data_IF_109542839636
#
_entry.id   IF_109542839636
#
_cell.length_a   1.000
_cell.length_b   1.000
_cell.length_c   1.000
_cell.angle_alpha   90.00
_cell.angle_beta   90.00
_cell.angle_gamma   90.00
#
_symmetry.space_group_name_H-M   'P 1'
#
loop_
_entity.id
_entity.type
_entity.pdbx_description
1 polymer ?
#
# COMPACT_ATOMS: atom_id res chain seq x y z
N UNK A 1 23.34 14.52 9.73
CA UNK A 1 22.91 13.96 11.12
C UNK A 1 23.91 14.95 11.91
N UNK A 2 23.22 14.82 13.18
CA UNK A 2 24.20 15.27 14.44
C UNK A 2 24.31 14.23 15.36
N UNK A 3 25.37 13.67 15.54
CA UNK A 3 26.10 12.87 15.58
C UNK A 3 25.78 12.91 17.46
N UNK A 4 25.49 13.94 18.23
CA UNK A 4 25.28 13.91 20.06
C UNK A 4 24.19 13.00 20.00
N UNK A 5 22.51 13.19 18.80
CA UNK A 5 21.90 12.37 19.31
C UNK A 5 22.43 10.79 19.22
N UNK A 6 23.53 10.33 19.45
CA UNK A 6 23.67 9.51 19.38
C UNK A 6 24.35 8.77 20.39
N UNK A 7 24.34 9.58 21.69
CA UNK A 7 24.86 9.90 22.90
C UNK A 7 24.11 9.20 23.78
N UNK A 8 24.41 8.03 24.68
CA UNK A 8 24.25 7.12 25.44
C UNK A 8 22.83 7.91 26.00
N UNK A 9 22.67 9.06 26.93
CA UNK A 9 22.24 9.52 27.75
C UNK A 9 20.70 10.28 26.61
N UNK A 10 21.37 10.89 25.48
CA UNK A 10 20.15 11.17 24.52
C UNK A 10 19.42 9.55 23.80
N UNK A 11 20.49 8.98 23.76
CA UNK A 11 19.01 7.38 23.42
C UNK A 11 18.89 6.93 24.53
N UNK A 12 19.02 7.26 25.61
CA UNK A 12 18.40 6.21 26.53
C UNK A 12 17.17 7.81 27.07
N UNK A 13 17.26 8.28 27.17
CA UNK A 13 15.85 9.53 26.94
C UNK A 13 14.91 9.30 26.09
N UNK A 14 15.35 8.97 24.59
CA UNK A 14 14.41 8.93 23.36
C UNK A 14 13.37 7.70 24.09
N UNK A 15 14.83 6.67 23.88
CA UNK A 15 14.06 5.13 24.41
C UNK A 15 12.84 4.93 25.46
N UNK A 16 12.89 5.77 26.70
CA UNK A 16 12.47 5.89 27.91
C UNK A 16 11.11 6.75 27.57
N UNK A 17 11.24 7.58 26.56
CA UNK A 17 10.16 8.92 26.58
C UNK A 17 9.87 9.20 25.25
N UNK A 18 9.48 8.02 24.43
CA UNK A 18 9.05 8.15 23.24
C UNK A 18 7.55 8.63 22.87
N UNK A 19 6.62 7.57 23.88
CA UNK A 19 5.33 8.35 24.00
C UNK A 19 4.80 9.36 24.49
N UNK A 20 5.69 10.56 25.10
CA UNK A 20 5.43 11.18 25.92
C UNK A 20 4.94 12.66 24.82
N UNK A 21 3.80 13.21 25.71
CA UNK A 21 3.70 14.80 24.86
C UNK A 21 4.99 15.36 24.20
N UNK A 22 4.60 15.64 23.26
CA UNK A 22 5.62 16.05 22.58
C UNK A 22 5.78 17.75 22.87
N UNK A 23 4.79 18.42 22.92
CA UNK A 23 4.72 19.92 23.40
C UNK A 23 5.51 20.20 24.67
N UNK A 24 4.78 19.17 25.64
CA UNK A 24 6.02 19.28 27.19
C UNK A 24 7.38 18.83 27.20
N UNK A 25 7.82 18.02 26.01
CA UNK A 25 9.29 18.12 26.35
C UNK A 25 9.56 19.85 25.02
N UNK A 26 9.12 19.80 23.92
CA UNK A 26 9.68 21.06 23.13
C UNK A 26 9.62 22.36 24.43
N UNK A 27 9.07 22.66 24.90
CA UNK A 27 8.55 23.64 25.90
C UNK A 27 9.67 23.95 26.76
N UNK A 28 10.53 23.33 27.17
CA UNK A 28 11.52 22.82 28.53
C UNK A 28 12.86 23.20 27.92
N UNK A 29 13.80 23.51 28.46
CA UNK A 29 15.05 23.55 28.77
C UNK A 29 15.70 22.98 27.99
N UNK A 30 16.78 23.41 27.43
CA UNK A 30 17.72 22.22 26.81
C UNK A 30 18.02 21.18 27.43
N UNK A 31 18.48 20.03 27.31
CA UNK A 31 18.14 18.79 27.96
C UNK A 31 19.61 18.17 27.92
N UNK A 32 20.31 18.56 26.85
CA UNK A 32 21.67 17.84 26.11
C UNK A 32 22.20 18.76 25.90
N UNK A 33 23.51 19.26 25.83
CA UNK A 33 24.32 20.13 24.99
C UNK A 33 24.57 18.94 24.08
N UNK A 34 24.85 20.26 22.90
CA UNK A 34 24.54 19.58 21.64
C UNK A 34 23.60 19.15 20.60
N UNK A 35 22.62 19.23 21.45
CA UNK A 35 21.10 18.26 21.07
C UNK A 35 20.19 19.16 21.63
N UNK A 36 19.59 20.26 20.17
CA UNK A 36 18.49 21.53 20.61
C UNK A 36 17.04 20.50 20.84
N UNK A 37 16.11 21.30 21.58
CA UNK A 37 14.82 20.55 21.93
C UNK A 37 14.01 20.32 20.38
N UNK A 38 14.12 20.67 19.54
CA UNK A 38 13.58 20.48 18.33
C UNK A 38 14.07 18.97 17.67
N UNK A 39 15.32 18.62 17.28
CA UNK A 39 16.16 17.80 17.23
C UNK A 39 15.74 16.05 18.23
N UNK A 40 15.82 16.78 19.39
CA UNK A 40 15.17 15.74 20.45
C UNK A 40 13.62 15.92 20.29
N UNK A 41 12.64 16.44 19.78
CA UNK A 41 11.21 16.13 19.64
C UNK A 41 11.08 15.59 18.51
N UNK A 42 11.73 15.76 16.99
CA UNK A 42 11.15 14.72 15.88
C UNK A 42 12.24 13.31 16.11
N UNK A 43 12.79 13.42 16.74
CA UNK A 43 13.52 11.89 16.81
C UNK A 43 12.34 11.24 18.05
N UNK A 44 12.07 11.66 18.76
CA UNK A 44 10.99 11.50 19.64
C UNK A 44 9.34 10.99 18.59
N UNK A 45 9.31 11.97 18.17
CA UNK A 45 7.82 11.60 17.21
C UNK A 45 8.23 10.32 16.33
N UNK A 46 9.30 10.63 15.55
CA UNK A 46 9.90 9.27 15.10
C UNK A 46 9.58 8.14 15.13
N UNK A 47 10.49 8.39 16.28
CA UNK A 47 10.33 6.67 17.16
C UNK A 47 8.80 6.43 17.37
N UNK A 48 8.03 7.01 17.25
CA UNK A 48 6.27 7.07 17.91
C UNK A 48 5.55 5.69 16.86
N UNK A 49 5.96 6.83 15.75
CA UNK A 49 5.42 6.42 14.40
C UNK A 49 5.99 4.98 14.06
N UNK A 50 7.64 4.99 14.11
CA UNK A 50 7.94 3.39 14.19
C UNK A 50 7.53 2.58 14.62
N UNK A 51 6.66 2.59 16.00
CA UNK A 51 6.53 1.72 16.83
C UNK A 51 5.35 0.42 16.15
N UNK A 52 4.59 0.81 14.85
CA UNK A 52 3.46 -0.29 14.41
C UNK A 52 3.98 -0.42 12.88
N UNK A 53 4.95 0.40 12.35
CA UNK A 53 5.44 0.82 10.79
C UNK A 53 6.90 -0.16 10.36
N UNK A 54 7.69 0.31 11.57
CA UNK A 54 8.56 -0.27 11.83
C UNK A 54 9.48 -0.84 12.89
N UNK A 55 8.86 -2.17 13.70
CA UNK A 55 9.25 -2.66 14.62
C UNK A 55 10.46 -2.97 14.72
N UNK A 56 11.21 -3.13 14.05
CA UNK A 56 12.73 -3.49 14.01
C UNK A 56 13.51 -2.51 14.48
N UNK A 57 13.23 -1.20 13.83
CA UNK A 57 13.67 0.05 14.03
C UNK A 57 13.25 0.81 15.41
N UNK A 58 12.10 0.26 15.64
CA UNK A 58 11.59 0.85 17.04
C UNK A 58 12.22 0.07 17.82
N UNK A 59 12.57 -1.49 17.79
CA UNK A 59 13.04 -1.87 18.79
C UNK A 59 14.55 -1.93 19.17
N UNK A 60 14.97 -1.65 18.52
CA UNK A 60 16.79 -1.17 18.40
C UNK A 60 17.07 -0.28 18.77
N UNK A 61 18.17 -0.46 19.63
CA UNK A 61 18.72 0.62 20.26
C UNK A 61 20.12 1.94 19.20
N UNK A 62 20.23 2.80 19.21
CA UNK A 62 21.34 3.96 18.69
C UNK A 62 20.70 3.82 17.53
N UNK A 63 19.24 3.60 17.00
CA UNK A 63 19.00 4.42 15.82
C UNK A 63 18.61 5.81 15.91
N UNK A 64 19.00 6.16 14.47
CA UNK A 64 19.00 7.81 14.40
C UNK A 64 17.48 7.81 13.29
N UNK A 65 16.25 8.73 13.92
CA UNK A 65 15.82 8.82 12.75
C UNK A 65 15.33 9.49 11.72
N UNK A 66 15.09 9.78 11.26
CA UNK A 66 15.02 11.08 10.03
C UNK A 66 13.58 11.80 10.68
N UNK A 67 13.83 12.98 9.66
CA UNK A 67 12.08 13.57 10.03
C UNK A 67 10.77 13.13 9.90
N UNK A 68 9.90 13.26 10.47
CA UNK A 68 8.77 13.06 10.67
C UNK A 68 8.20 12.55 8.97
N UNK A 69 8.40 13.51 7.78
CA UNK A 69 8.28 13.19 6.72
C UNK A 69 8.31 12.07 5.57
N UNK A 70 9.91 11.46 5.99
CA UNK A 70 10.46 10.72 5.56
C UNK A 70 10.15 8.95 6.43
N UNK A 71 9.58 9.07 7.65
CA UNK A 71 8.89 8.43 8.08
C UNK A 71 7.46 8.26 7.69
N UNK A 72 7.09 8.75 7.56
CA UNK A 72 5.36 8.55 6.70
C UNK A 72 5.36 8.32 4.91
N UNK A 73 6.51 8.28 4.62
CA UNK A 73 7.01 8.27 2.79
C UNK A 73 7.13 6.93 2.70
N UNK A 74 8.10 6.43 3.81
CA UNK A 74 8.84 4.57 3.74
C UNK A 74 7.88 3.69 3.87
N UNK A 75 7.94 2.29 3.46
CA UNK A 75 7.17 1.36 3.00
C UNK A 75 7.44 0.62 4.73
N UNK A 76 5.95 0.27 4.90
CA UNK A 76 6.13 -0.84 6.53
C UNK A 76 7.21 -1.83 6.20
N UNK A 77 7.45 -2.42 7.21
CA UNK A 77 8.11 -3.53 7.53
C UNK A 77 7.76 -4.91 6.53
N UNK A 78 5.79 -4.71 6.74
CA UNK A 78 5.13 -5.93 6.43
C UNK A 78 5.23 -6.13 4.40
N UNK A 79 5.03 -4.49 4.12
CA UNK A 79 4.94 -4.26 2.88
C UNK A 79 6.60 -4.29 1.79
N UNK A 80 7.90 -4.19 3.02
CA UNK A 80 8.85 -4.08 2.53
C UNK A 80 9.46 -5.50 2.31
N UNK A 81 8.76 -6.40 3.40
CA UNK A 81 8.98 -8.33 3.55
C UNK A 81 8.31 -8.76 2.35
N UNK A 82 7.20 -8.46 1.85
CA UNK A 82 6.58 -8.79 0.30
C UNK A 82 7.21 -8.31 -0.59
N UNK A 83 7.56 -6.95 -0.70
CA UNK A 83 8.73 -6.91 -1.55
C UNK A 83 9.93 -7.63 -1.78
N UNK A 84 10.73 -8.33 -1.01
CA UNK A 84 11.98 -8.93 -0.98
C UNK A 84 11.32 -10.09 -0.78
N UNK A 85 10.40 -11.16 -1.01
CA UNK A 85 9.53 -12.28 -1.34
C UNK A 85 9.64 -12.15 -2.97
N UNK A 86 9.64 -11.28 -4.16
CA UNK A 86 9.37 -10.99 -5.41
C UNK A 86 10.86 -11.47 -5.86
N UNK A 87 11.43 -10.50 -5.29
CA UNK A 87 13.29 -10.90 -5.63
C UNK A 87 14.14 -12.12 -5.51
N UNK A 88 15.54 -12.25 -6.34
CA UNK A 88 15.71 -13.40 -6.25
C UNK A 88 17.63 -12.69 -6.95
N UNK A 89 18.81 -13.68 -6.57
CA UNK A 89 20.04 -13.29 -6.78
C UNK A 89 20.90 -12.97 -6.10
N UNK A 90 21.89 -12.18 -6.81
CA UNK A 90 23.48 -11.67 -5.91
C UNK A 90 22.90 -10.59 -5.83
N UNK A 91 22.67 -9.51 -6.47
CA UNK A 91 23.36 -8.18 -6.77
C UNK A 91 21.92 -7.09 -6.87
N UNK A 92 21.59 -6.67 -5.97
CA UNK A 92 20.41 -5.36 -6.34
C UNK A 92 21.08 -3.97 -6.56
N UNK A 93 20.12 -3.34 -7.04
CA UNK A 93 20.35 -1.67 -6.96
C UNK A 93 18.94 -1.23 -6.33
N UNK A 94 19.23 -0.60 -5.38
CA UNK A 94 18.14 0.62 -5.59
C UNK A 94 18.13 1.94 -5.73
N UNK A 95 17.38 2.41 -6.65
CA UNK A 95 17.88 4.03 -7.21
C UNK A 95 17.23 4.74 -6.21
N UNK A 96 16.59 4.44 -5.53
CA UNK A 96 15.50 5.67 -4.92
C UNK A 96 15.38 5.13 -3.69
N UNK A 97 16.91 5.29 -2.64
CA UNK A 97 16.88 4.14 -1.62
C UNK A 97 16.08 4.88 -0.28
N UNK A 98 16.12 6.56 -0.06
CA UNK A 98 15.45 7.24 0.72
C UNK A 98 15.97 7.06 2.41
N UNK A 99 15.04 6.44 3.38
CA UNK A 99 15.23 5.87 4.48
C UNK A 99 15.57 4.23 4.58
N UNK A 100 15.91 3.61 3.45
CA UNK A 100 16.40 2.50 3.28
C UNK A 100 15.92 1.19 3.95
N UNK A 101 13.86 1.47 4.11
CA UNK A 101 13.60 0.06 4.50
C UNK A 101 13.43 -0.65 3.70
N UNK A 102 12.96 -0.71 2.71
CA UNK A 102 12.93 -1.31 1.22
C UNK A 102 14.40 -2.10 0.88
N UNK A 103 15.44 -1.29 1.01
CA UNK A 103 17.10 -1.49 0.90
C UNK A 103 17.44 -3.06 2.21
N UNK A 104 16.63 -2.56 3.28
CA UNK A 104 17.02 -3.38 4.33
C UNK A 104 16.12 -4.93 4.12
N UNK A 105 15.14 -4.82 3.74
CA UNK A 105 14.83 -6.29 3.79
C UNK A 105 14.87 -6.57 2.16
N UNK A 106 15.34 -6.62 1.20
CA UNK A 106 16.46 -7.04 0.06
C UNK A 106 17.90 -7.44 0.55
N UNK A 107 18.81 -6.70 1.64
CA UNK A 107 19.67 -7.08 1.98
C UNK A 107 19.50 -8.73 2.63
N UNK A 108 18.47 -9.16 2.96
CA UNK A 108 18.13 -10.36 3.96
C UNK A 108 17.99 -11.64 2.93
N UNK A 109 17.85 -11.22 1.44
CA UNK A 109 17.72 -12.18 -0.27
C UNK A 109 18.64 -12.25 -0.49
N UNK A 110 19.77 -11.19 -0.53
CA UNK A 110 20.40 -10.44 -1.93
C UNK A 110 21.74 -10.65 -1.05
N UNK A 111 22.49 -11.12 -1.77
CA UNK A 111 24.23 -11.35 -1.48
C UNK A 111 24.93 -9.64 -1.84
N UNK A 112 24.40 -8.81 -2.15
CA UNK A 112 24.93 -7.23 -2.65
C UNK A 112 23.94 -6.43 -2.86
N UNK A 113 23.70 -5.24 -1.89
CA UNK A 113 22.61 -4.43 -2.42
C UNK A 113 22.97 -3.48 -2.53
N UNK A 114 23.20 -2.52 -3.37
CA UNK A 114 23.45 -0.32 -3.30
C UNK A 114 21.76 0.13 -3.19
N UNK A 115 22.29 1.20 -2.75
CA UNK A 115 20.92 1.95 -1.90
C UNK A 115 21.77 3.34 -2.16
N UNK A 116 21.21 3.81 -3.30
CA UNK A 116 21.60 5.23 -4.03
C UNK A 116 20.22 6.18 -2.82
N UNK A 117 20.86 7.42 -2.78
CA UNK A 117 20.36 8.28 -2.10
C UNK A 117 20.51 9.54 -2.02
N UNK A 118 20.09 10.83 -2.98
CA UNK A 118 20.44 11.41 -3.33
C UNK A 118 20.75 12.68 -2.23
N UNK A 119 20.15 12.72 -1.27
CA UNK A 119 20.00 13.25 -0.20
C UNK A 119 21.41 12.96 0.86
N UNK A 120 22.65 13.40 1.21
CA UNK A 120 23.43 13.23 1.60
C UNK A 120 23.30 12.54 2.86
N UNK A 121 22.50 13.52 3.87
CA UNK A 121 21.97 13.59 5.17
C UNK A 121 21.25 12.07 5.26
N UNK A 122 20.15 11.79 4.35
CA UNK A 122 19.63 10.90 4.48
C UNK A 122 20.70 9.77 4.23
N UNK A 123 21.28 9.77 3.28
CA UNK A 123 21.52 8.03 3.35
C UNK A 123 22.84 8.16 4.08
N UNK A 124 23.50 9.20 4.43
CA UNK A 124 24.16 8.90 6.11
C UNK A 124 23.37 7.83 7.11
N UNK A 125 22.26 8.21 7.50
CA UNK A 125 21.21 8.17 8.48
C UNK A 125 21.01 6.87 7.61
N UNK A 126 20.36 5.97 7.28
CA UNK A 126 20.33 4.68 6.52
C UNK A 126 21.61 4.28 6.53
N UNK A 127 22.97 4.36 6.25
CA UNK A 127 23.86 3.43 6.42
C UNK A 127 24.24 3.60 7.63
N UNK A 128 24.39 4.23 8.82
CA UNK A 128 24.39 4.29 10.06
C UNK A 128 23.27 3.40 10.78
N UNK A 129 22.01 3.32 10.33
CA UNK A 129 21.18 2.35 10.72
C UNK A 129 21.14 0.94 10.24
N UNK A 130 21.54 0.43 8.60
CA UNK A 130 21.69 -0.14 8.84
C UNK A 130 22.81 -1.03 9.44
N UNK A 131 23.85 -0.95 9.80
CA UNK A 131 25.03 -1.01 10.49
C UNK A 131 24.14 -1.60 12.47
N UNK A 132 23.29 -0.88 12.95
CA UNK A 132 23.13 -1.10 14.02
C UNK A 132 22.01 -2.19 13.92
N UNK A 133 21.28 -2.58 12.46
CA UNK A 133 19.90 -3.15 12.31
C UNK A 133 21.26 -4.71 11.84
N UNK A 134 22.16 -4.62 11.98
CA UNK A 134 23.08 -6.03 11.79
C UNK A 134 22.80 -6.41 9.67
N UNK A 135 22.95 -5.19 9.32
CA UNK A 135 23.36 -5.43 7.73
C UNK A 135 24.68 -4.81 7.15
N UNK A 136 25.81 -5.75 6.92
CA UNK A 136 27.00 -5.39 6.38
C UNK A 136 26.98 -6.06 4.61
N UNK A 137 26.14 -6.03 4.06
CA UNK A 137 26.12 -6.33 2.68
C UNK A 137 25.30 -5.01 1.90
N UNK A 138 24.91 -3.61 2.31
CA UNK A 138 24.29 -2.85 1.94
C UNK A 138 25.81 -1.91 1.47
N UNK A 139 25.88 -1.11 0.31
CA UNK A 139 27.09 -0.34 -0.33
C UNK A 139 25.92 1.06 -0.21
N UNK A 140 25.74 1.94 0.70
CA UNK A 140 25.44 3.22 0.79
C UNK A 140 25.91 4.42 -0.29
N UNK A 141 25.08 4.43 -1.39
CA UNK A 141 25.97 5.58 -2.32
C UNK A 141 24.93 6.65 -2.23
N UNK A 142 25.62 7.90 -1.58
CA UNK A 142 25.06 8.92 -1.50
C UNK A 142 24.86 9.96 -2.71
N UNK A 143 24.26 9.54 -3.65
CA UNK A 143 24.16 10.33 -5.30
C UNK A 143 22.94 9.43 -5.97
N UNK A 144 22.37 10.48 -7.05
CA UNK A 144 21.55 9.98 -8.34
C UNK A 144 21.88 9.03 -8.70
N UNK A 145 20.74 7.68 -7.90
CA UNK A 145 20.94 6.37 -8.35
C UNK A 145 21.04 6.13 -10.03
N UNK A 146 20.29 6.92 -11.02
CA UNK A 146 20.42 7.20 -12.59
C UNK A 146 21.99 7.81 -13.27
N UNK A 147 22.62 8.46 -12.07
CA UNK A 147 23.98 9.02 -12.36
C UNK A 147 24.93 7.69 -11.87
N UNK A 148 24.62 7.35 -10.54
CA UNK A 148 25.62 5.99 -10.55
C UNK A 148 25.50 4.66 -11.49
N UNK A 149 24.19 4.17 -11.89
CA UNK A 149 24.51 3.88 -12.74
C UNK A 149 24.89 3.97 -14.13
N UNK A 150 25.06 4.83 -14.71
CA UNK A 150 25.35 5.66 -16.00
C UNK A 150 27.16 5.11 -15.66
N UNK A 151 27.85 5.35 -14.45
CA UNK A 151 29.18 5.72 -13.98
C UNK A 151 29.98 4.26 -13.65
N UNK A 152 29.01 3.49 -13.37
CA UNK A 152 29.04 1.83 -13.38
C UNK A 152 29.31 0.92 -14.31
N UNK A 153 29.74 -0.08 -14.20
CA UNK A 153 30.30 -1.69 -15.01
C UNK A 153 29.59 -1.93 -14.71
N UNK A 154 29.25 -2.36 -13.45
CA UNK A 154 28.51 -3.60 -12.79
C UNK A 154 27.29 -3.83 -13.71
N UNK A 155 26.57 -4.74 -13.83
CA UNK A 155 24.93 -5.22 -13.75
C UNK A 155 24.81 -5.84 -12.93
N UNK A 156 23.61 -5.75 -12.56
CA UNK A 156 22.49 -6.69 -11.39
C UNK A 156 21.83 -7.80 -11.60
N UNK A 157 21.09 -8.32 -11.26
CA UNK A 157 20.06 -9.33 -11.30
C UNK A 157 18.48 -8.44 -11.19
N UNK A 158 18.72 -7.20 -10.04
CA UNK A 158 17.38 -6.49 -10.10
C UNK A 158 17.39 -4.85 -9.99
N UNK A 159 17.15 -4.09 -10.45
CA UNK A 159 17.25 -3.08 -10.08
C UNK A 159 15.27 -2.70 -9.06
N UNK A 160 15.47 -1.71 -8.28
CA UNK A 160 14.60 -1.44 -7.35
C UNK A 160 14.35 -0.23 -7.93
N UNK A 161 12.80 0.61 -7.97
CA UNK A 161 12.36 1.96 -8.13
C UNK A 161 11.43 2.29 -7.46
N UNK A 162 11.38 3.24 -6.56
CA UNK A 162 10.00 3.87 -6.02
C UNK A 162 10.04 5.69 -6.32
N UNK A 163 9.56 5.49 -7.63
CA UNK A 163 9.86 6.72 -8.32
C UNK A 163 8.81 8.09 -7.27
N UNK A 164 9.36 9.56 -6.90
CA UNK A 164 8.20 10.17 -6.57
C UNK A 164 8.12 11.35 -7.30
N UNK A 165 6.56 11.96 -6.84
CA UNK A 165 6.07 12.77 -7.41
C UNK A 165 7.24 14.07 -8.40
N UNK A 166 7.03 14.79 -8.98
CA UNK A 166 7.72 16.47 -8.86
C UNK A 166 7.05 16.97 -8.38
N UNK A 167 7.31 17.79 -7.54
CA UNK A 167 6.63 19.04 -6.73
C UNK A 167 5.93 20.28 -7.88
N UNK A 168 6.23 19.94 -9.07
CA UNK A 168 6.26 21.25 -9.87
C UNK A 168 4.81 21.09 -10.53
N UNK A 169 3.98 19.44 -10.90
CA UNK A 169 3.02 19.11 -11.36
C UNK A 169 1.70 19.46 -10.75
N UNK A 170 1.20 19.77 -10.71
CA UNK A 170 0.20 20.68 -10.27
C UNK A 170 -1.40 20.09 -10.84
N UNK A 171 -1.87 19.27 -10.54
CA UNK A 171 -2.59 18.50 -11.31
C UNK A 171 -3.34 16.97 -10.35
N UNK A 172 -4.67 16.48 -10.78
CA UNK A 172 -5.28 15.00 -10.34
C UNK A 172 -5.11 13.70 -11.21
N UNK A 173 -4.06 13.88 -12.38
CA UNK A 173 -3.73 13.02 -12.65
C UNK A 173 -2.30 12.22 -12.78
N UNK A 174 -1.76 11.74 -12.60
CA UNK A 174 -0.63 11.56 -11.91
C UNK A 174 -0.09 9.97 -13.30
N UNK A 175 0.84 10.39 -14.18
CA UNK A 175 1.72 9.40 -14.55
C UNK A 175 2.95 9.07 -14.54
N UNK A 176 3.58 7.65 -14.77
CA UNK A 176 4.72 7.86 -14.44
C UNK A 176 5.84 8.60 -15.01
N UNK A 177 5.79 9.12 -16.44
CA UNK A 177 6.45 10.11 -16.85
C UNK A 177 6.56 11.39 -16.08
N UNK A 178 5.78 11.80 -14.94
CA UNK A 178 5.44 12.66 -14.42
C UNK A 178 6.54 12.86 -13.00
N UNK A 179 6.63 11.33 -12.59
CA UNK A 179 7.60 11.23 -11.67
C UNK A 179 9.41 11.30 -11.57
N UNK A 180 9.91 10.78 -10.97
CA UNK A 180 11.67 11.26 -10.60
C UNK A 180 11.76 9.70 -10.05
N UNK A 181 12.69 9.43 -10.62
CA UNK A 181 12.99 9.48 -12.16
C UNK A 181 11.66 9.10 -13.15
N UNK A 182 11.97 10.12 -14.51
CA UNK A 182 11.27 9.31 -15.27
C UNK A 182 11.34 8.15 -15.54
N UNK A 183 10.58 7.39 -15.04
CA UNK A 183 11.26 6.00 -15.40
C UNK A 183 10.90 5.18 -17.03
N UNK A 184 9.69 5.84 -17.41
CA UNK A 184 9.70 5.56 -19.14
C UNK A 184 10.28 5.96 -20.11
N UNK A 185 11.53 6.90 -19.99
CA UNK A 185 12.40 7.74 -20.81
C UNK A 185 13.34 6.64 -20.24
N UNK A 186 13.97 6.35 -18.86
CA UNK A 186 15.05 5.68 -18.56
C UNK A 186 14.75 3.68 -19.03
N UNK A 187 13.82 2.90 -19.01
CA UNK A 187 13.32 1.85 -18.90
C UNK A 187 14.66 0.93 -20.63
N UNK A 188 14.86 1.61 -21.43
CA UNK A 188 15.71 0.84 -22.14
C UNK A 188 17.15 1.09 -21.62
N UNK A 189 17.71 2.06 -20.90
CA UNK A 189 19.30 2.02 -20.09
C UNK A 189 18.86 1.42 -19.15
N UNK A 190 17.85 0.92 -18.57
CA UNK A 190 18.08 0.21 -17.49
C UNK A 190 18.05 -1.53 -17.88
N UNK A 191 17.50 -1.16 -18.63
CA UNK A 191 17.73 -2.76 -19.04
C UNK A 191 19.34 -3.30 -20.09
N UNK A 192 19.40 -2.73 -20.35
CA UNK A 192 20.97 -2.55 -20.37
C UNK A 192 21.58 -3.18 -19.14
N UNK A 193 21.61 -2.99 -17.93
CA UNK A 193 22.59 -3.06 -17.14
C UNK A 193 21.44 -4.09 -16.09
N UNK A 194 20.44 -4.17 -16.19
CA UNK A 194 19.63 -5.50 -15.46
C UNK A 194 18.89 -6.32 -16.13
N UNK A 195 18.38 -7.68 -16.19
CA UNK A 195 17.04 -8.04 -17.13
C UNK A 195 15.58 -7.63 -16.22
N UNK A 196 15.62 -7.50 -14.52
CA UNK A 196 14.60 -7.21 -14.00
C UNK A 196 14.39 -6.40 -13.24
N UNK A 197 12.80 -5.71 -13.45
CA UNK A 197 13.11 -4.23 -12.60
C UNK A 197 11.79 -4.41 -12.11
N UNK A 198 11.67 -3.76 -10.15
CA UNK A 198 10.43 -4.13 -9.39
C UNK A 198 10.26 -2.68 -9.30
N UNK A 199 9.17 -2.15 -9.48
CA UNK A 199 8.78 -0.67 -9.84
C UNK A 199 7.60 -0.27 -8.32
N UNK A 200 8.17 0.16 -7.95
CA UNK A 200 7.10 1.13 -6.57
C UNK A 200 6.16 2.00 -6.76
N UNK A 201 4.63 1.76 -7.07
CA UNK A 201 4.17 3.48 -7.08
C UNK A 201 3.29 3.54 -6.40
N UNK A 202 2.44 4.65 -6.10
CA UNK A 202 1.30 4.86 -5.22
C UNK A 202 0.58 4.68 -5.57
N UNK A 203 -0.75 4.01 -4.74
CA UNK A 203 -1.87 3.65 -4.98
C UNK A 203 -3.10 4.18 -5.86
N UNK A 204 -2.51 5.09 -5.70
CA UNK A 204 -3.40 6.57 -7.12
C UNK A 204 -2.92 6.25 -8.16
N UNK A 205 -2.45 5.79 -8.84
CA UNK A 205 -2.20 5.70 -10.04
C UNK A 205 -3.02 4.41 -10.70
N UNK A 206 -3.13 4.78 -12.19
CA UNK A 206 -4.42 4.03 -13.07
C UNK A 206 -3.16 2.74 -13.29
N UNK A 207 -3.67 1.16 -12.74
CA UNK A 207 -2.93 0.29 -13.13
C UNK A 207 -2.89 0.12 -15.03
N UNK A 208 -4.13 0.12 -15.84
CA UNK A 208 -4.22 -0.16 -17.23
C UNK A 208 -3.29 1.01 -17.47
N UNK A 209 -3.38 2.34 -17.62
CA UNK A 209 -2.24 3.68 -18.09
C UNK A 209 -0.76 3.14 -17.45
N UNK A 210 -0.10 2.66 -16.28
CA UNK A 210 0.85 2.68 -15.64
C UNK A 210 1.07 1.35 -16.74
N UNK A 211 0.66 0.43 -16.99
CA UNK A 211 1.12 -0.59 -17.83
C UNK A 211 1.25 -0.55 -19.02
N UNK A 212 0.58 0.59 -19.54
CA UNK A 212 0.70 1.00 -20.99
C UNK A 212 2.00 1.94 -21.20
N UNK A 213 2.62 2.88 -19.96
CA UNK A 213 3.62 3.65 -19.85
C UNK A 213 4.67 2.85 -19.91
N UNK A 214 4.85 1.40 -19.21
CA UNK A 214 5.64 0.65 -18.64
C UNK A 214 5.89 -0.63 -20.43
N UNK A 215 7.25 -1.03 -20.10
CA UNK A 215 7.49 -2.68 -21.10
C UNK A 215 7.79 -3.38 -20.27
N UNK A 216 7.89 -4.32 -20.64
CA UNK A 216 7.68 -5.85 -20.56
C UNK A 216 7.41 -6.06 -18.95
N UNK A 217 6.01 -5.87 -18.89
CA UNK A 217 5.39 -6.32 -17.32
C UNK A 217 5.02 -7.18 -17.22
N UNK A 218 5.35 -8.01 -16.82
CA UNK A 218 5.16 -9.36 -16.33
C UNK A 218 4.45 -9.58 -15.22
N UNK A 219 4.30 -8.95 -14.09
CA UNK A 219 3.12 -9.26 -12.84
C UNK A 219 3.10 -7.77 -12.23
N UNK A 220 1.75 -7.67 -11.68
CA UNK A 220 1.53 -6.29 -11.11
C UNK A 220 0.57 -6.66 -9.68
N UNK A 221 1.59 -5.95 -8.40
CA UNK A 221 0.84 -6.35 -7.43
C UNK A 221 0.31 -5.40 -6.59
N UNK A 222 -1.07 -5.52 -6.41
CA UNK A 222 -1.74 -4.85 -5.16
C UNK A 222 -2.00 -4.92 -4.09
N UNK A 223 -0.96 -4.33 -2.89
CA UNK A 223 -0.79 -4.55 -2.12
C UNK A 223 -1.52 -3.91 -0.77
N UNK A 224 -2.13 -4.21 -0.53
CA UNK A 224 -3.44 -3.54 1.04
C UNK A 224 -2.38 -4.35 2.37
N UNK A 225 -2.72 -3.37 3.02
CA UNK A 225 -3.14 -3.44 4.67
C UNK A 225 -3.66 -3.11 5.44
N UNK A 226 -4.57 -4.04 6.13
CA UNK A 226 -5.93 -3.86 6.98
C UNK A 226 -7.04 -3.43 5.71
N UNK A 227 -7.28 -3.81 4.47
CA UNK A 227 -7.89 -3.49 4.04
C UNK A 227 -7.79 -2.27 2.84
N UNK A 228 -6.68 -1.27 3.14
CA UNK A 228 -6.37 -0.17 2.50
C UNK A 228 -4.75 -0.66 1.71
N UNK A 229 -5.30 -0.50 0.53
CA UNK A 229 -4.40 -0.44 -0.54
C UNK A 229 -3.05 0.57 -0.23
N UNK A 230 -1.85 0.13 0.07
CA UNK A 230 -0.64 1.07 0.29
C UNK A 230 0.20 1.16 -0.95
N UNK A 231 0.37 0.14 -2.03
CA UNK A 231 1.47 0.30 -2.94
C UNK A 231 0.89 -0.40 -4.00
N UNK A 232 1.22 0.01 -5.39
CA UNK A 232 1.11 -1.35 -6.37
C UNK A 232 2.53 -1.29 -6.99
N UNK A 233 2.82 -2.52 -6.91
CA UNK A 233 4.27 -3.22 -7.66
C UNK A 233 4.11 -3.49 -9.51
N UNK A 234 5.00 -3.05 -10.16
CA UNK A 234 5.15 -3.65 -11.34
C UNK A 234 6.41 -4.68 -11.14
N UNK A 235 6.93 -5.99 -11.90
CA UNK A 235 7.51 -6.60 -11.96
C UNK A 235 7.86 -6.61 -13.39
N UNK A 236 9.16 -6.21 -13.88
CA UNK A 236 9.28 -6.49 -15.38
C UNK A 236 10.07 -7.04 -15.94
N UNK A 237 10.44 -7.82 -16.55
CA UNK A 237 11.22 -8.62 -17.08
C UNK A 237 11.94 -8.81 -18.58
N UNK A 238 13.12 -8.16 -18.84
CA UNK A 238 13.08 -7.73 -20.13
C UNK A 238 13.22 -8.95 -21.09
N UNK A 239 11.91 -8.27 -22.54
CA UNK A 239 11.55 -9.52 -23.44
C UNK A 239 10.59 -10.49 -23.15
N UNK A 240 9.85 -10.06 -22.19
CA UNK A 240 8.35 -10.22 -21.49
C UNK A 240 7.50 -10.02 -22.57
N UNK A 241 6.62 -10.65 -23.41
CA UNK A 241 5.43 -10.18 -24.30
C UNK A 241 4.46 -11.16 -24.23
N UNK A 242 4.76 -11.89 -22.73
CA UNK A 242 2.92 -12.81 -22.37
C UNK A 242 2.10 -12.05 -21.61
N UNK A 243 1.12 -13.35 -20.97
CA UNK A 243 0.19 -12.60 -20.63
C UNK A 243 0.67 -12.15 -18.86
N UNK A 244 0.07 -11.20 -19.02
CA UNK A 244 0.66 -9.82 -17.51
C UNK A 244 -0.63 -10.44 -16.34
N UNK A 245 -0.02 -11.21 -15.52
CA UNK A 245 -0.21 -11.86 -13.82
C UNK A 245 -0.71 -10.46 -13.01
N UNK A 246 -2.07 -10.68 -12.36
CA UNK A 246 -2.79 -9.38 -11.36
C UNK A 246 -2.69 -10.11 -10.28
N UNK A 247 -1.75 -9.93 -9.14
CA UNK A 247 -1.93 -10.69 -7.61
C UNK A 247 -2.14 -9.35 -6.45
N UNK A 248 -3.18 -9.38 -6.28
CA UNK A 248 -4.38 -8.88 -5.09
C UNK A 248 -4.08 -9.31 -3.99
N UNK A 249 -3.12 -8.96 -2.89
CA UNK A 249 -2.95 -9.51 -1.59
C UNK A 249 -3.49 -8.22 -0.34
N UNK A 250 -3.95 -9.06 0.53
CA UNK A 250 -4.61 -8.47 1.95
C UNK A 250 -4.08 -8.73 2.88
N UNK A 251 -3.20 -7.93 3.80
CA UNK A 251 -2.89 -8.58 5.09
C UNK A 251 -3.66 -7.90 6.58
N UNK A 252 -4.12 -8.88 6.68
CA UNK A 252 -5.23 -8.89 8.31
C UNK A 252 -4.50 -9.42 8.94
N UNK A 253 -4.01 -8.70 10.37
CA UNK A 253 -4.01 -9.75 11.77
C UNK A 253 -2.64 -10.44 11.11
N UNK A 254 -1.62 -9.94 10.55
CA UNK A 254 -0.54 -11.01 10.06
C UNK A 254 -0.84 -12.36 9.18
N UNK A 255 -2.23 -12.20 8.58
CA UNK A 255 -2.36 -13.26 7.60
C UNK A 255 -2.66 -12.20 6.33
N UNK A 256 -2.08 -13.41 5.18
CA UNK A 256 -2.21 -12.83 3.80
C UNK A 256 -3.49 -13.47 3.29
N UNK A 257 -4.17 -12.99 2.58
CA UNK A 257 -5.39 -13.53 1.27
C UNK A 257 -4.93 -12.78 0.28
N UNK A 258 -4.70 -13.70 -0.44
CA UNK A 258 -4.37 -13.57 -2.15
C UNK A 258 -5.64 -14.01 -2.75
N UNK A 259 -5.69 -13.06 -4.07
CA UNK A 259 -6.61 -13.52 -4.94
C UNK A 259 -5.75 -12.77 -6.40
N UNK A 260 -5.35 -14.11 -7.16
CA UNK A 260 -4.52 -13.63 -8.51
C UNK A 260 -5.56 -13.78 -9.47
N UNK A 261 -4.96 -13.37 -10.74
CA UNK A 261 -6.17 -13.39 -12.45
C UNK A 261 -4.85 -13.28 -13.30
N UNK A 262 -5.07 -13.52 -14.76
CA UNK A 262 -4.72 -12.61 -15.66
C UNK A 262 -5.54 -11.54 -16.43
N UNK A 263 -4.70 -10.80 -16.96
CA UNK A 263 -5.61 -9.21 -17.63
C UNK A 263 -6.43 -9.91 -18.43
N UNK A 264 -6.17 -11.09 -19.30
CA UNK A 264 -7.03 -12.28 -20.49
C UNK A 264 -7.53 -12.83 -19.52
N UNK A 265 -8.06 -13.50 -18.70
CA UNK A 265 -8.82 -13.74 -18.23
C UNK A 265 -9.87 -13.17 -17.19
N UNK A 266 -9.64 -12.17 -17.08
CA UNK A 266 -10.54 -10.92 -16.30
C UNK A 266 -11.10 -10.52 -17.78
N UNK A 267 -10.71 -10.48 -19.08
CA UNK A 267 -10.97 -9.92 -20.34
C UNK A 267 -12.65 -11.05 -20.41
N UNK A 268 -12.35 -12.03 -20.13
CA UNK A 268 -12.73 -13.96 -21.26
C UNK A 268 -13.82 -14.34 -19.72
N UNK A 269 -13.52 -13.58 -18.78
CA UNK A 269 -14.32 -14.31 -17.63
C UNK A 269 -15.76 -14.15 -17.77
N UNK A 270 -16.32 -15.30 -17.81
CA UNK A 270 -18.10 -14.70 -17.65
C UNK A 270 -18.61 -14.84 -16.25
N UNK A 271 -18.84 -13.85 -15.86
CA UNK A 271 -19.95 -13.69 -14.53
C UNK A 271 -21.46 -13.56 -14.62
N UNK A 272 -22.45 -14.36 -13.69
CA UNK A 272 -23.63 -13.84 -13.94
C UNK A 272 -24.12 -12.73 -12.90
N UNK A 273 -25.56 -12.39 -13.40
CA UNK A 273 -25.93 -11.42 -12.57
C UNK A 273 -27.07 -12.26 -12.29
N UNK A 274 -27.64 -11.54 -10.67
CA UNK A 274 -28.90 -12.16 -9.89
C UNK A 274 -29.32 -10.97 -8.97
N UNK A 275 -30.59 -10.98 -8.82
CA UNK A 275 -31.06 -10.57 -7.19
C UNK A 275 -29.99 -11.22 -6.34
N UNK A 276 -30.10 -10.44 -4.97
CA UNK A 276 -29.64 -10.52 -3.83
C UNK A 276 -30.50 -11.89 -3.32
N UNK A 277 -29.82 -13.29 -3.14
CA UNK A 277 -30.02 -14.35 -2.22
C UNK A 277 -29.87 -14.42 -0.68
N UNK A 278 -29.05 -15.50 -0.10
CA UNK A 278 -29.26 -15.86 1.17
C UNK A 278 -27.38 -14.77 1.72
N UNK A 279 -26.64 -14.49 0.89
CA UNK A 279 -25.20 -13.98 1.29
C UNK A 279 -24.97 -12.62 0.32
N UNK A 280 -24.34 -12.12 0.79
CA UNK A 280 -23.76 -10.77 0.20
C UNK A 280 -22.17 -10.62 0.73
N UNK A 281 -21.50 -11.36 -0.49
CA UNK A 281 -20.26 -10.26 -0.21
C UNK A 281 -19.70 -9.09 -0.97
N UNK A 282 -18.39 -8.54 -0.66
CA UNK A 282 -17.70 -7.30 -0.66
C UNK A 282 -16.42 -7.52 -0.79
N UNK A 283 -15.73 -7.88 -1.95
CA UNK A 283 -14.52 -7.85 -2.08
C UNK A 283 -13.58 -6.93 -1.45
N UNK A 284 -12.26 -7.30 -0.56
CA UNK A 284 -11.14 -6.07 0.01
C UNK A 284 -11.27 -5.41 -0.91
N UNK A 285 -10.36 -4.38 -0.78
CA UNK A 285 -9.85 -3.43 -1.62
C UNK A 285 -8.83 -3.47 -2.36
N UNK A 286 -7.39 -4.80 -1.91
CA UNK A 286 -6.53 -4.92 -3.54
C UNK A 286 -7.28 -5.57 -4.45
N UNK A 287 -8.62 -6.29 -3.98
CA UNK A 287 -9.33 -6.98 -5.48
C UNK A 287 -9.83 -5.49 -6.01
N UNK A 288 -10.83 -5.14 -5.05
CA UNK A 288 -11.77 -3.66 -5.98
C UNK A 288 -10.46 -3.28 -6.72
N UNK A 289 -9.56 -2.54 -5.98
CA UNK A 289 -8.33 -1.97 -7.14
C UNK A 289 -7.70 -2.22 -8.45
N UNK A 290 -7.29 -4.07 -8.28
CA UNK A 290 -6.80 -4.18 -9.47
C UNK A 290 -7.44 -4.79 -10.43
N UNK A 291 -9.30 -4.49 -10.29
CA UNK A 291 -9.86 -4.67 -11.64
C UNK A 291 -10.37 -6.06 -11.44
N UNK A 292 -9.84 -7.39 -11.12
CA UNK A 292 -10.53 -8.39 -11.06
C UNK A 292 -11.99 -9.13 -10.69
N UNK A 293 -12.56 -7.85 -11.64
CA UNK A 293 -14.25 -8.14 -11.02
C UNK A 293 -15.09 -9.15 -12.03
N UNK A 294 -14.94 -9.70 -12.96
CA UNK A 294 -15.70 -11.39 -13.08
C UNK A 294 -14.38 -12.29 -12.40
N UNK A 295 -13.58 -11.83 -12.70
CA UNK A 295 -12.61 -13.10 -12.70
C UNK A 295 -12.80 -13.91 -11.13
N UNK A 296 -12.87 -12.89 -10.11
CA UNK A 296 -13.20 -13.19 -8.45
C UNK A 296 -14.97 -13.59 -8.51
N UNK A 297 -16.01 -13.22 -9.29
CA UNK A 297 -17.21 -13.97 -9.53
C UNK A 297 -16.80 -15.25 -10.14
N UNK A 298 -16.59 -15.65 -10.90
CA UNK A 298 -16.33 -16.93 -11.69
C UNK A 298 -15.24 -17.71 -10.76
N UNK A 299 -14.33 -17.12 -9.81
CA UNK A 299 -13.10 -18.01 -9.33
C UNK A 299 -13.85 -18.26 -7.91
N UNK A 300 -15.42 -17.78 -7.53
CA UNK A 300 -15.88 -18.36 -6.33
C UNK A 300 -16.93 -18.72 -6.99
N UNK A 301 -18.04 -19.06 -8.18
CA UNK A 301 -19.09 -19.14 -8.28
C UNK A 301 -20.09 -18.19 -7.80
N UNK A 302 -19.77 -17.06 -7.83
CA UNK A 302 -20.55 -16.04 -7.68
C UNK A 302 -21.47 -15.34 -8.48
N UNK A 303 -22.78 -14.95 -7.64
CA UNK A 303 -23.45 -13.96 -9.32
C UNK A 303 -22.86 -12.45 -8.54
N UNK A 304 -23.24 -11.78 -9.43
CA UNK A 304 -23.05 -10.39 -9.54
C UNK A 304 -24.51 -9.62 -9.09
N UNK A 305 -24.40 -8.90 -8.61
CA UNK A 305 -25.52 -7.74 -8.27
C UNK A 305 -25.74 -7.24 -9.53
N UNK A 306 -24.87 -6.00 -10.40
CA UNK A 306 -24.77 -5.08 -11.26
C UNK A 306 -23.40 -5.44 -11.41
N UNK A 307 -23.58 -4.65 -13.00
CA UNK A 307 -22.38 -4.58 -13.42
C UNK A 307 -21.37 -4.00 -13.06
N UNK A 308 -21.65 -2.54 -12.10
CA UNK A 308 -20.78 -1.52 -11.83
C UNK A 308 -21.28 -1.72 -9.97
N UNK A 309 -22.27 -2.28 -9.35
CA UNK A 309 -22.11 -2.82 -8.14
C UNK A 309 -20.44 -2.92 -7.29
N UNK A 310 -19.94 -4.00 -8.20
CA UNK A 310 -18.87 -5.08 -7.29
C UNK A 310 -19.56 -5.64 -6.12
N UNK A 311 -20.26 -6.01 -5.77
CA UNK A 311 -20.79 -6.68 -4.93
C UNK A 311 -21.38 -8.01 -5.63
N UNK A 312 -21.23 -8.99 -4.62
CA UNK A 312 -21.50 -10.31 -5.36
C UNK A 312 -22.61 -11.20 -4.53
N UNK A 313 -23.31 -12.26 -4.29
CA UNK A 313 -24.76 -13.13 -3.91
C UNK A 313 -24.34 -14.58 -3.95
N UNK A 314 -25.09 -15.09 -3.18
CA UNK A 314 -24.96 -16.52 -3.47
C UNK A 314 -25.97 -17.42 -2.20
N UNK A 315 -26.22 -18.81 -2.57
CA UNK A 315 -27.26 -19.04 -1.28
C UNK A 315 -26.96 -20.33 -0.68
N UNK A 316 -25.40 -20.46 -0.48
CA UNK A 316 -24.22 -20.66 0.52
C UNK A 316 -23.55 -20.31 0.80
N UNK A 317 -22.76 -20.09 2.03
CA UNK A 317 -21.38 -18.91 2.46
C UNK A 317 -20.25 -19.88 2.24
N UNK A 318 -19.85 -19.10 1.34
CA UNK A 318 -18.38 -19.09 0.60
C UNK A 318 -17.68 -18.21 1.46
N UNK A 319 -16.11 -19.12 1.64
CA UNK A 319 -14.99 -18.37 2.22
C UNK A 319 -14.13 -17.43 1.22
N UNK A 320 -14.13 -16.26 1.04
CA UNK A 320 -14.36 -15.19 0.24
C UNK A 320 -13.48 -14.24 0.71
N UNK A 321 -12.63 -13.96 -0.21
CA UNK A 321 -11.08 -12.86 0.12
C UNK A 321 -11.74 -11.33 0.55
N UNK A 322 -13.05 -11.29 1.15
CA UNK A 322 -13.60 -9.93 1.19
C UNK A 322 -14.64 -9.91 2.62
N UNK A 323 -15.92 -8.96 2.53
CA UNK A 323 -16.44 -9.03 3.78
C UNK A 323 -17.33 -9.85 3.25
N UNK A 324 -18.23 -10.78 4.33
CA UNK A 324 -19.37 -11.71 3.91
C UNK A 324 -20.29 -11.20 4.71
N UNK A 325 -21.73 -11.65 4.68
CA UNK A 325 -22.50 -11.03 5.17
C UNK A 325 -24.14 -12.05 4.83
N UNK A 326 -24.73 -12.17 6.25
CA UNK A 326 -25.65 -13.17 6.34
C UNK A 326 -27.32 -11.49 5.33
N UNK A 327 -27.52 -11.94 4.59
CA UNK A 327 -28.68 -11.09 4.38
C UNK A 327 -30.27 -11.31 5.00
N UNK A 328 -30.30 -10.15 5.55
CA UNK A 328 -31.69 -10.64 6.34
C UNK A 328 -32.92 -9.89 5.66
N UNK A 329 -32.78 -8.69 5.12
CA UNK A 329 -33.98 -8.13 4.34
C UNK A 329 -33.28 -7.41 3.07
N UNK A 330 -34.39 -7.49 2.02
CA UNK A 330 -33.89 -5.94 0.99
C UNK A 330 -35.37 -5.79 0.45
N UNK A 331 -34.71 -4.53 0.60
CA UNK A 331 -35.96 -3.17 0.21
C UNK A 331 -35.67 -2.48 -1.16
N UNK A 332 -36.92 -2.25 -1.87
CA UNK A 332 -36.28 -1.18 -2.34
C UNK A 332 -35.87 0.35 -1.73
N UNK A 333 -35.33 0.97 -2.78
CA UNK A 333 -35.07 2.62 -2.07
C UNK A 333 -36.11 3.31 -2.04
N UNK A 334 -37.03 3.21 -1.11
CA UNK A 334 -38.30 4.39 -0.51
C UNK A 334 -37.93 4.67 0.55
N UNK A 335 -39.15 5.78 0.87
CA UNK A 335 -39.10 6.41 2.22
C UNK A 335 -39.47 5.38 3.28
N UNK A 336 -40.49 4.01 2.19
CA UNK A 336 -41.32 2.76 3.36
C UNK A 336 -40.12 1.96 3.15
N UNK A 337 -39.45 1.47 2.40
CA UNK A 337 -38.78 0.25 2.25
C UNK A 337 -37.26 0.92 3.87
N UNK A 338 -37.52 2.10 3.67
CA UNK A 338 -36.30 2.38 5.09
C UNK A 338 -36.86 2.54 6.19
N UNK A 339 -38.32 2.98 6.64
CA UNK A 339 -39.00 2.77 7.61
C UNK A 339 -39.41 1.65 7.94
N UNK A 340 -39.35 0.76 7.61
CA UNK A 340 -39.71 -0.86 7.39
C UNK A 340 -38.67 -1.77 8.40
N UNK A 341 -37.32 -0.70 8.22
CA UNK A 341 -35.85 -1.18 8.82
C UNK A 341 -35.91 -0.94 10.12
N UNK A 342 -36.85 0.09 10.79
CA UNK A 342 -36.86 0.35 12.22
C UNK A 342 -35.41 0.69 13.16
N UNK A 343 -34.55 0.97 12.44
CA UNK A 343 -32.94 1.09 12.12
C UNK A 343 -32.66 2.71 12.51
N UNK A 344 -32.11 2.96 13.81
CA UNK A 344 -31.66 4.36 14.65
C UNK A 344 -30.25 4.13 14.34
N UNK A 345 -29.37 3.04 14.29
CA UNK A 345 -28.33 3.05 13.76
C UNK A 345 -27.59 1.63 13.27
N UNK A 346 -26.85 2.02 12.13
CA UNK A 346 -26.39 1.28 11.27
C UNK A 346 -24.80 1.36 10.53
N UNK A 347 -23.84 0.56 9.83
CA UNK A 347 -23.40 0.51 9.08
C UNK A 347 -23.25 0.39 8.11
N UNK A 348 -23.27 1.93 7.41
CA UNK A 348 -24.33 2.14 6.13
C UNK A 348 -23.02 2.13 5.01
N UNK A 349 -22.72 1.20 3.97
CA UNK A 349 -21.84 1.37 2.77
C UNK A 349 -22.74 1.59 1.25
N UNK A 350 -22.08 2.05 0.53
CA UNK A 350 -22.64 2.99 -0.92
C UNK A 350 -21.98 2.14 -2.03
N UNK A 351 -22.44 1.25 -2.62
CA UNK A 351 -22.11 0.62 -4.26
C UNK A 351 -22.64 0.98 -5.91
N UNK A 352 -22.31 1.37 -6.12
CA UNK A 352 -23.18 1.93 -7.46
C UNK A 352 -24.64 3.04 -7.12
N UNK A 353 -24.24 4.09 -6.04
CA UNK A 353 -25.46 4.31 -5.56
C UNK A 353 -25.15 5.88 -5.31
N UNK A 354 -26.25 6.69 -6.05
CA UNK A 354 -26.09 8.21 -6.47
C UNK A 354 -26.28 8.92 -4.95
N UNK A 355 -26.34 8.65 -3.46
CA UNK A 355 -26.05 9.27 -2.43
C UNK A 355 -25.43 8.69 -1.78
N UNK A 356 -24.49 9.72 -1.32
CA UNK A 356 -23.10 9.28 -0.28
C UNK A 356 -23.53 9.51 0.81
N UNK A 357 -22.68 8.14 1.92
CA UNK A 357 -23.36 8.08 3.07
C UNK A 357 -23.74 8.61 4.15
N UNK A 358 -23.03 10.20 4.07
CA UNK A 358 -23.46 11.68 4.72
C UNK A 358 -24.62 11.89 4.42
N UNK A 359 -24.98 11.97 3.16
CA UNK A 359 -26.84 12.57 2.74
C UNK A 359 -27.45 11.35 3.27
N UNK A 360 -27.11 10.06 3.00
CA UNK A 360 -28.36 9.23 3.65
C UNK A 360 -28.08 9.00 5.18
N UNK A 361 -27.52 8.92 6.12
CA UNK A 361 -27.47 9.47 7.72
C UNK A 361 -28.48 11.01 8.02
N UNK A 362 -28.06 11.56 7.70
CA UNK A 362 -28.58 13.20 7.75
C UNK A 362 -30.18 12.60 7.41
N UNK A 363 -30.38 12.24 5.83
CA UNK A 363 -32.06 12.14 5.18
C UNK A 363 -32.47 11.24 6.70
N UNK A 364 -32.15 10.17 7.09
CA UNK A 364 -32.58 9.11 7.21
C UNK A 364 -32.88 9.06 9.02
N UNK A 365 -31.41 9.81 9.51
CA UNK A 365 -31.53 10.12 10.87
C UNK A 365 -30.40 8.66 11.92
N UNK A 366 -29.98 7.99 10.65
CA UNK A 366 -29.39 6.71 11.22
C UNK A 366 -27.97 7.06 11.39
N UNK A 367 -27.50 6.76 12.72
CA UNK A 367 -26.34 6.87 13.45
C UNK A 367 -25.13 5.83 12.99
N UNK A 368 -23.74 6.04 12.96
CA UNK A 368 -23.05 5.47 12.68
C UNK A 368 -22.85 4.02 13.97
N UNK A 369 -22.63 2.77 13.25
CA UNK A 369 -21.95 1.05 14.46
C UNK A 369 -23.56 0.72 14.60
N UNK A 370 -22.87 0.09 15.35
CA UNK A 370 -24.18 -0.88 15.88
C UNK A 370 -24.41 -2.20 14.69
N UNK A 371 -25.08 -3.31 15.46
CA UNK A 371 -24.68 -4.73 14.08
C UNK A 371 -24.91 -4.82 13.30
N UNK A 372 -25.96 -4.30 12.95
CA UNK A 372 -26.55 -4.19 11.24
C UNK A 372 -25.98 -3.09 10.68
N UNK A 373 -25.87 -3.83 9.37
CA UNK A 373 -24.91 -3.65 7.64
C UNK A 373 -25.90 -2.92 6.58
N UNK A 374 -25.87 -1.92 5.84
CA UNK A 374 -26.87 -1.62 5.47
C UNK A 374 -26.00 -1.45 4.03
N UNK A 375 -26.35 -2.07 2.93
CA UNK A 375 -25.98 -1.92 1.59
C UNK A 375 -26.92 -1.30 0.66
N UNK A 376 -26.26 0.26 0.42
CA UNK A 376 -27.25 1.13 -0.68
C UNK A 376 -26.62 0.83 -1.91
N UNK A 377 -27.15 0.18 -2.97
CA UNK A 377 -26.65 -0.26 -4.51
C UNK A 377 -27.73 -0.39 -5.35
N UNK A 378 -27.51 -0.45 -6.97
CA UNK A 378 -28.08 -1.17 -7.82
C UNK A 378 -27.85 -2.35 -8.00
N UNK A 379 -29.44 -3.25 -8.03
CA UNK A 379 -29.44 -4.45 -8.22
C UNK A 379 -29.41 -4.88 -10.27
N UNK A 380 -29.80 -6.24 -10.45
CA UNK A 380 -29.65 -6.93 -11.70
C UNK A 380 -30.55 -5.81 -12.70
N UNK A 381 -31.66 -5.20 -12.62
CA UNK A 381 -32.74 -4.72 -13.33
C UNK A 381 -32.76 -3.34 -13.01
N UNK A 382 -31.64 -2.72 -12.87
CA UNK A 382 -31.11 -1.09 -13.04
C UNK A 382 -31.76 -0.51 -11.91
N UNK A 383 -32.21 -1.23 -11.05
CA UNK A 383 -33.12 -0.44 -9.63
C UNK A 383 -31.81 -0.29 -7.85
N UNK A 384 -32.35 0.52 -7.47
CA UNK A 384 -32.01 1.01 -6.35
C UNK A 384 -32.23 0.31 -5.14
N UNK A 385 -32.08 -0.22 -4.32
CA UNK A 385 -31.87 -1.60 -3.10
C UNK A 385 -31.48 -0.86 -2.19
N UNK A 386 -32.09 -1.59 -0.91
CA UNK A 386 -31.51 -1.23 0.59
C UNK A 386 -31.06 -2.65 0.62
N UNK A 387 -29.73 -3.17 1.51
CA UNK A 387 -29.79 -4.92 1.75
C UNK A 387 -29.29 -4.57 3.24
N UNK A 388 -30.09 -5.18 3.91
CA UNK A 388 -29.92 -5.02 5.55
C UNK A 388 -29.33 -6.32 5.50
N UNK A 389 -28.01 -6.72 6.23
CA UNK A 389 -27.14 -7.83 6.54
C UNK A 389 -26.93 -7.72 8.11
N UNK A 390 -26.34 -8.87 8.51
CA UNK A 390 -25.44 -9.00 9.28
C UNK A 390 -24.17 -9.75 9.48
N UNK A 391 -23.12 -9.59 9.54
CA UNK A 391 -21.66 -9.98 9.53
C UNK A 391 -21.66 -11.27 9.86
N UNK A 392 -21.05 -12.11 8.76
CA UNK A 392 -20.61 -13.57 9.36
C UNK A 392 -19.50 -13.67 9.13
#
# INVERSE_FOLDING_TARGET
MNKDILNTGVQDFIKKNWDTDIMSVLLKKQFFEGVSQRELTEQLEAKKKCKNKLPSWFKATNIYYPNKLNIEQTSSEQTAQYKSELISGKALLDLTGGFGVDTYFFSKKINSVFHCEINQELSEIAKHNFKILGQNNINSVPEDGIQFLKNTIQKFDWIYIDPSRRNDVKGKVFLLKDCLPNLPENLPFLFEKTKNILVKTSPLLDIAQTIKELSFVKEVHIVAVNNEVKELLYVLEHGFEKEVFVNAVNFHKGQARYFNFSLKEETTAIVKYDQPENYLYEPNSAILKSGGFKSVGQAYNLKKLHQHSHLYTSETLVDFPGRRFEIITVHPYSKNGLKELQLTKANITIRNFPVSVAELRKKHKIKDGGDAYLFFTTDVNDKHIIINCKKV
#
